data_IF_144549729161
#
_entry.id   IF_144549729161
#
_cell.length_a   1.000
_cell.length_b   1.000
_cell.length_c   1.000
_cell.angle_alpha   90.00
_cell.angle_beta   90.00
_cell.angle_gamma   90.00
#
_symmetry.space_group_name_H-M   'P 1'
#
loop_
_entity.id
_entity.type
_entity.pdbx_description
1 polymer ?
#
# COMPACT_ATOMS: atom_id res chain seq x y z
N UNK A 1 -22.46 -34.10 -23.14
CA UNK A 1 -21.50 -34.23 -22.04
C UNK A 1 -20.53 -33.48 -22.35
N UNK A 2 -20.50 -31.93 -22.65
CA UNK A 2 -19.27 -31.19 -23.26
C UNK A 2 -18.55 -30.62 -22.71
N UNK A 3 -17.48 -31.02 -22.22
CA UNK A 3 -16.68 -30.57 -21.14
C UNK A 3 -15.91 -28.99 -22.33
N UNK A 4 -16.63 -28.03 -21.16
CA UNK A 4 -15.95 -26.66 -21.10
C UNK A 4 -14.83 -26.52 -21.20
N UNK A 5 -13.47 -26.43 -22.02
CA UNK A 5 -12.25 -26.10 -21.62
C UNK A 5 -12.11 -24.60 -21.64
N UNK A 6 -12.02 -24.38 -20.05
CA UNK A 6 -11.55 -22.79 -19.79
C UNK A 6 -10.29 -22.58 -20.32
N UNK A 7 -10.05 -21.44 -20.88
CA UNK A 7 -8.98 -21.26 -21.69
C UNK A 7 -8.25 -19.71 -20.78
N UNK A 8 -7.83 -20.67 -20.16
CA UNK A 8 -7.00 -19.06 -19.00
C UNK A 8 -6.04 -18.54 -19.88
N UNK A 9 -6.66 -17.34 -20.20
CA UNK A 9 -6.48 -16.11 -20.82
C UNK A 9 -5.04 -15.71 -19.74
N UNK A 10 -4.16 -15.85 -19.50
CA UNK A 10 -2.87 -15.48 -18.57
C UNK A 10 -2.55 -14.58 -19.77
N UNK A 11 -2.65 -13.08 -19.14
CA UNK A 11 -1.78 -12.61 -20.61
C UNK A 11 -1.06 -12.13 -19.77
N UNK A 12 0.56 -13.03 -20.16
CA UNK A 12 1.77 -12.44 -19.39
C UNK A 12 2.50 -11.04 -19.90
N UNK A 13 1.83 -10.25 -19.34
CA UNK A 13 2.60 -9.18 -19.60
C UNK A 13 4.35 -9.41 -19.29
N UNK A 14 5.06 -9.05 -20.15
CA UNK A 14 6.45 -9.52 -19.53
C UNK A 14 6.63 -7.59 -19.16
N UNK A 15 6.72 -7.58 -17.60
CA UNK A 15 7.84 -6.38 -17.54
C UNK A 15 9.50 -6.58 -17.79
N UNK A 16 9.88 -5.05 -17.99
CA UNK A 16 11.35 -5.08 -18.61
C UNK A 16 11.80 -5.06 -16.92
N UNK A 17 12.20 -6.40 -16.48
CA UNK A 17 12.66 -6.88 -15.21
C UNK A 17 11.57 -6.97 -14.43
N UNK A 18 11.87 -7.89 -13.19
CA UNK A 18 10.64 -8.15 -12.07
C UNK A 18 10.86 -7.20 -11.02
N UNK A 19 9.87 -6.73 -11.32
CA UNK A 19 9.39 -5.05 -10.30
C UNK A 19 9.40 -5.73 -8.84
N UNK A 20 9.35 -6.72 -8.50
CA UNK A 20 9.02 -7.14 -7.15
C UNK A 20 10.13 -7.90 -6.86
N UNK A 21 11.41 -7.49 -7.44
CA UNK A 21 13.12 -8.05 -6.62
C UNK A 21 13.53 -6.80 -5.45
N UNK A 22 14.09 -7.23 -4.68
CA UNK A 22 14.45 -6.18 -3.33
C UNK A 22 15.06 -4.63 -4.25
N UNK A 23 14.51 -3.62 -4.19
CA UNK A 23 15.14 -2.29 -4.83
C UNK A 23 14.00 -1.35 -4.46
N UNK A 24 14.24 -0.05 -5.47
CA UNK A 24 13.20 1.37 -5.61
C UNK A 24 13.08 1.05 -7.10
N UNK A 25 11.80 1.12 -7.36
CA UNK A 25 11.51 0.67 -8.75
C UNK A 25 10.60 2.13 -9.34
N UNK A 26 10.70 2.36 -10.54
CA UNK A 26 9.57 3.28 -10.91
C UNK A 26 8.93 2.81 -12.19
N UNK A 27 7.40 2.56 -12.10
CA UNK A 27 6.72 2.21 -13.46
C UNK A 27 5.96 3.10 -13.59
N UNK A 28 6.43 3.80 -14.83
CA UNK A 28 5.52 4.72 -15.68
C UNK A 28 4.38 4.26 -15.85
N UNK A 29 2.81 4.94 -15.58
CA UNK A 29 1.43 4.58 -15.86
C UNK A 29 1.13 5.52 -16.84
N UNK A 30 -0.05 4.89 -17.36
CA UNK A 30 -0.54 5.89 -18.52
C UNK A 30 -1.08 7.19 -18.18
N UNK A 31 -1.18 7.57 -19.33
CA UNK A 31 -1.76 9.19 -18.85
C UNK A 31 -3.65 9.42 -18.34
N UNK A 32 -4.40 8.42 -19.00
CA UNK A 32 -5.43 7.77 -18.28
C UNK A 32 -5.99 7.08 -17.07
N UNK A 33 -6.67 8.03 -16.21
CA UNK A 33 -6.81 7.23 -15.07
C UNK A 33 -7.32 6.07 -14.34
N UNK A 34 -8.35 5.25 -15.47
CA UNK A 34 -8.45 4.18 -15.27
C UNK A 34 -7.79 3.41 -15.59
N UNK A 35 -7.20 3.53 -16.69
CA UNK A 35 -5.93 2.31 -16.94
C UNK A 35 -4.72 2.79 -16.04
N UNK A 36 -4.21 3.61 -15.30
CA UNK A 36 -3.68 3.71 -14.84
C UNK A 36 -4.41 2.98 -13.26
N UNK A 37 -5.16 3.24 -12.63
CA UNK A 37 -5.50 2.07 -11.62
C UNK A 37 -5.57 0.60 -12.12
N UNK A 38 -6.11 0.18 -12.89
CA UNK A 38 -5.81 -1.43 -13.54
C UNK A 38 -4.55 -1.77 -13.54
N UNK A 39 -3.76 -1.04 -13.96
CA UNK A 39 -2.26 -0.74 -13.95
C UNK A 39 -1.70 -0.96 -12.30
N UNK A 40 -2.07 -0.51 -11.54
CA UNK A 40 -1.82 -0.98 -9.97
C UNK A 40 -2.17 -2.20 -9.35
N UNK A 41 -3.54 -2.06 -9.74
CA UNK A 41 -4.38 -3.09 -9.80
C UNK A 41 -3.78 -4.70 -9.84
N UNK A 42 -3.37 -5.14 -11.16
CA UNK A 42 -1.92 -5.61 -12.22
C UNK A 42 -1.05 -5.91 -11.39
N UNK A 43 -0.28 -4.93 -11.56
CA UNK A 43 1.22 -5.31 -10.47
C UNK A 43 0.95 -5.53 -8.74
N UNK A 44 0.00 -5.05 -8.02
CA UNK A 44 -0.75 -5.33 -7.36
C UNK A 44 -1.04 -6.92 -7.46
N UNK A 45 -1.35 -7.44 -7.97
CA UNK A 45 -1.90 -9.02 -8.00
C UNK A 45 -0.46 -9.66 -8.49
N UNK A 46 0.40 -9.24 -9.33
CA UNK A 46 1.43 -10.13 -9.74
C UNK A 46 2.62 -9.93 -8.48
N UNK A 47 2.55 -8.57 -7.62
CA UNK A 47 3.17 -8.84 -6.91
C UNK A 47 3.06 -9.66 -5.54
N UNK A 48 1.56 -10.21 -5.09
CA UNK A 48 1.00 -10.76 -4.33
C UNK A 48 1.18 -12.37 -4.84
N UNK A 49 1.44 -12.82 -5.78
CA UNK A 49 1.91 -14.11 -6.26
C UNK A 49 3.70 -14.32 -5.43
N UNK A 50 4.11 -13.53 -5.62
CA UNK A 50 5.48 -13.73 -4.58
C UNK A 50 5.75 -13.14 -3.29
N UNK A 51 4.98 -12.50 -2.79
CA UNK A 51 4.95 -11.58 -1.43
C UNK A 51 3.05 -12.19 -0.94
N UNK A 52 2.54 -13.35 -0.98
CA UNK A 52 1.48 -13.48 -0.66
C UNK A 52 1.22 -13.13 0.66
N UNK A 53 -0.05 -11.97 0.82
CA UNK A 53 0.16 -11.17 2.02
C UNK A 53 1.18 -10.04 2.82
N UNK A 54 1.93 -9.96 2.13
CA UNK A 54 2.93 -8.96 2.19
C UNK A 54 2.85 -7.78 1.39
N UNK A 55 2.45 -7.70 0.37
CA UNK A 55 1.99 -6.13 -0.09
C UNK A 55 1.29 -5.12 -0.01
N UNK A 56 1.74 -3.99 0.36
CA UNK A 56 0.87 -3.14 0.76
C UNK A 56 0.95 -2.03 -0.60
N UNK A 57 -0.39 -1.62 -0.86
CA UNK A 57 -0.79 -1.01 -1.85
C UNK A 57 -1.30 0.88 -1.45
N UNK A 58 -0.52 1.84 -1.52
CA UNK A 58 -0.71 2.90 -1.07
C UNK A 58 -1.27 4.04 -2.38
N UNK A 59 -2.81 3.68 -1.64
CA UNK A 59 -3.39 4.45 -3.83
C UNK A 59 -3.66 6.28 -3.03
N UNK A 60 -3.58 7.00 -4.25
CA UNK A 60 -4.01 8.61 -3.57
C UNK A 60 -4.74 8.69 -2.78
N UNK A 61 -6.03 7.99 -3.29
CA UNK A 61 -7.42 8.45 -2.32
C UNK A 61 -7.59 7.62 -0.40
N UNK A 62 -6.38 7.02 -0.46
CA UNK A 62 -6.25 6.34 0.64
C UNK A 62 -7.53 5.46 1.16
N UNK A 63 -8.05 4.65 0.44
CA UNK A 63 -9.20 3.63 0.64
C UNK A 63 -9.44 3.53 2.26
N UNK A 64 -10.80 3.28 2.57
CA UNK A 64 -11.58 2.70 3.94
C UNK A 64 -12.72 2.58 4.19
N UNK A 65 -13.64 1.30 4.38
CA UNK A 65 -14.71 1.12 4.46
C UNK A 65 -15.49 2.04 5.32
N UNK A 66 -16.06 2.80 5.08
CA UNK A 66 -17.22 3.80 5.65
C UNK A 66 -17.55 3.61 6.25
N UNK A 67 -18.50 2.31 6.90
CA UNK A 67 -19.20 1.75 8.02
C UNK A 67 -18.70 1.44 9.05
N UNK A 68 -17.48 1.27 9.18
CA UNK A 68 -16.43 0.76 9.64
C UNK A 68 -15.20 1.55 10.44
N UNK A 69 -15.12 1.34 11.82
CA UNK A 69 -14.03 2.77 12.51
C UNK A 69 -12.77 2.56 11.95
N UNK A 70 -11.91 3.66 12.58
CA UNK A 70 -10.93 3.42 11.92
C UNK A 70 -10.04 2.45 12.47
N UNK A 71 -10.31 1.72 13.97
CA UNK A 71 -9.46 0.55 14.19
C UNK A 71 -9.88 -0.71 13.66
N UNK A 72 -11.14 -0.50 12.95
CA UNK A 72 -11.62 -2.08 12.69
C UNK A 72 -10.87 -2.22 11.15
N UNK A 73 -10.87 -0.97 10.59
CA UNK A 73 -10.15 -0.72 8.91
C UNK A 73 -8.74 -0.95 9.14
N UNK A 74 -8.35 -0.81 9.96
CA UNK A 74 -6.59 -1.23 10.42
C UNK A 74 -6.57 -2.79 10.63
N UNK A 75 -7.48 -3.40 11.69
CA UNK A 75 -7.16 -4.26 12.22
C UNK A 75 -7.91 -5.82 11.79
N UNK A 76 -9.01 -5.75 11.35
CA UNK A 76 -9.64 -6.49 10.84
C UNK A 76 -9.42 -6.86 9.42
N UNK A 77 -8.65 -6.33 8.65
CA UNK A 77 -8.24 -7.19 6.97
C UNK A 77 -7.05 -8.22 7.51
N UNK A 78 -6.44 -7.65 8.66
CA UNK A 78 -5.11 -8.51 8.77
C UNK A 78 -6.14 -9.87 9.78
N UNK A 79 -6.73 -9.71 10.78
CA UNK A 79 -7.21 -10.54 12.14
C UNK A 79 -7.90 -11.53 10.85
N UNK A 80 -8.68 -11.30 9.75
CA UNK A 80 -9.23 -12.20 9.10
C UNK A 80 -8.92 -12.98 7.71
N UNK A 81 -6.76 -12.45 8.08
CA UNK A 81 -6.17 -13.27 7.10
C UNK A 81 -5.53 -14.30 7.99
N UNK A 82 -5.48 -14.01 8.69
CA UNK A 82 -4.13 -14.38 10.34
C UNK A 82 -4.81 -15.49 10.59
N UNK A 83 -6.05 -15.39 11.84
CA UNK A 83 -7.09 -15.83 12.49
C UNK A 83 -6.04 -15.71 14.01
N UNK A 84 -6.78 -16.19 14.75
CA UNK A 84 -6.14 -15.93 16.28
C UNK A 84 -6.78 -14.89 17.27
N UNK A 85 -6.32 -14.88 18.19
CA UNK A 85 -6.71 -13.40 19.23
C UNK A 85 -7.04 -12.05 18.35
N UNK A 86 -7.97 -11.90 18.69
CA UNK A 86 -7.80 -9.71 18.33
C UNK A 86 -6.90 -9.15 19.54
N UNK A 87 -7.02 -9.52 20.53
CA UNK A 87 -6.05 -8.91 21.35
C UNK A 87 -4.93 -8.40 20.89
N UNK A 88 -4.37 -9.54 20.07
CA UNK A 88 -2.98 -9.83 19.84
C UNK A 88 -2.77 -8.74 18.26
N UNK A 89 -3.43 -8.22 17.89
CA UNK A 89 -3.67 -7.44 16.56
C UNK A 89 -3.83 -6.26 17.12
N UNK A 90 -4.46 -5.90 18.13
CA UNK A 90 -4.66 -4.82 19.10
C UNK A 90 -4.01 -3.98 19.16
N UNK A 91 -2.78 -4.90 20.50
CA UNK A 91 -1.50 -5.28 20.92
C UNK A 91 0.26 -4.88 19.76
N UNK A 92 -0.30 -5.14 18.42
CA UNK A 92 0.37 -4.82 17.79
C UNK A 92 0.25 -3.45 17.19
N UNK A 93 -1.23 -3.28 16.59
CA UNK A 93 -1.60 -1.60 16.21
C UNK A 93 -1.07 -0.23 17.43
N UNK A 94 -0.98 -1.12 19.18
CA UNK A 94 -0.71 -0.05 19.66
C UNK A 94 0.67 -0.04 19.48
N UNK A 95 1.86 -0.53 19.38
CA UNK A 95 2.97 -0.31 19.10
C UNK A 95 2.96 0.42 18.36
N UNK A 96 2.51 0.50 17.31
CA UNK A 96 2.73 0.73 15.82
C UNK A 96 2.44 2.63 16.06
N UNK A 97 1.19 2.79 16.84
CA UNK A 97 0.52 4.02 16.88
C UNK A 97 1.51 4.89 18.13
N UNK A 98 2.09 3.94 19.43
CA UNK A 98 3.67 4.95 19.98
C UNK A 98 4.47 5.58 19.64
N UNK A 99 4.72 4.23 18.20
CA UNK A 99 5.95 4.63 17.49
C UNK A 99 5.66 5.76 16.46
N UNK A 100 4.56 6.44 16.11
CA UNK A 100 4.24 7.51 15.93
C UNK A 100 4.20 8.69 16.17
N UNK A 101 4.73 8.42 17.72
CA UNK A 101 4.80 10.06 18.09
C UNK A 101 3.50 10.45 18.86
N UNK A 102 2.59 10.08 17.96
CA UNK A 102 1.36 10.56 18.52
C UNK A 102 1.34 10.51 20.36
N UNK A 103 -0.13 12.00 20.73
CA UNK A 103 -0.02 11.30 22.36
C UNK A 103 -1.50 10.44 22.03
N UNK A 104 -1.66 10.03 23.29
CA UNK A 104 -2.37 8.76 23.21
C UNK A 104 -3.98 9.31 23.13
N UNK A 105 -4.37 10.24 23.94
CA UNK A 105 -5.58 11.03 23.80
C UNK A 105 -6.29 10.74 21.96
N UNK A 106 -4.60 11.83 21.39
CA UNK A 106 -5.28 11.62 19.98
C UNK A 106 -5.27 10.46 19.12
N UNK A 107 -4.54 9.51 19.92
CA UNK A 107 -4.50 7.76 19.33
C UNK A 107 -6.04 7.64 19.57
N UNK A 108 -6.46 7.46 20.78
CA UNK A 108 -7.46 7.40 21.06
C UNK A 108 -9.19 7.59 20.32
N UNK A 109 -8.84 9.22 19.86
CA UNK A 109 -9.80 9.64 19.30
C UNK A 109 -9.70 9.29 17.89
N UNK A 110 -8.61 9.01 17.41
CA UNK A 110 -8.19 8.66 16.03
C UNK A 110 -8.98 7.26 15.99
N UNK A 111 -8.88 6.11 16.79
CA UNK A 111 -9.10 4.93 16.37
C UNK A 111 -11.12 4.50 16.89
N UNK A 112 -11.33 5.88 17.83
CA UNK A 112 -12.61 5.54 17.59
C UNK A 112 -13.81 6.36 16.57
N UNK A 113 -12.94 7.19 15.55
CA UNK A 113 -13.79 7.75 14.68
C UNK A 113 -13.80 6.64 13.27
N UNK A 114 -15.04 7.45 12.73
CA UNK A 114 -15.26 6.58 11.30
C UNK A 114 -14.55 7.75 10.20
N UNK A 115 -14.03 7.14 8.76
CA UNK A 115 -13.42 7.04 7.55
C UNK A 115 -13.67 8.84 7.20
N UNK A 116 -14.86 9.02 7.10
CA UNK A 116 -15.65 10.52 7.06
C UNK A 116 -15.39 11.49 8.10
N UNK A 117 -14.86 11.06 8.76
CA UNK A 117 -14.25 12.30 10.05
C UNK A 117 -12.99 12.46 9.83
N UNK A 118 -12.24 11.86 9.54
CA UNK A 118 -10.95 12.18 8.96
C UNK A 118 -10.36 12.59 8.25
N UNK A 119 -9.77 13.87 7.80
CA UNK A 119 -9.13 14.47 6.93
C UNK A 119 -8.33 14.11 6.51
N UNK A 120 -7.93 14.36 5.35
CA UNK A 120 -6.96 14.07 4.07
C UNK A 120 -5.50 13.45 4.69
N UNK A 121 -5.32 14.25 5.51
CA UNK A 121 -3.84 13.44 6.67
C UNK A 121 -3.63 12.58 7.48
N UNK A 122 -5.15 13.10 8.09
CA UNK A 122 -5.74 11.07 9.02
C UNK A 122 -5.55 10.31 8.10
N UNK A 123 -6.48 10.10 7.16
CA UNK A 123 -6.63 9.08 6.67
C UNK A 123 -5.42 8.15 6.04
N UNK A 124 -4.42 9.13 5.23
CA UNK A 124 -2.68 9.19 4.79
C UNK A 124 -2.45 7.75 5.85
N UNK A 125 -2.24 8.57 7.25
CA UNK A 125 -1.48 8.15 8.16
C UNK A 125 -2.13 6.69 8.30
N UNK A 126 -3.73 6.68 8.83
CA UNK A 126 -4.56 5.47 9.10
C UNK A 126 -4.12 4.50 7.94
N UNK A 127 -3.68 4.50 6.91
CA UNK A 127 -3.55 3.82 5.69
C UNK A 127 -1.92 3.18 5.89
N UNK A 128 -0.97 4.16 5.91
CA UNK A 128 0.54 3.71 6.39
C UNK A 128 0.61 2.87 7.27
N UNK A 129 -0.22 3.28 8.63
CA UNK A 129 -0.15 1.98 9.60
C UNK A 129 -0.74 0.83 9.16
N UNK A 130 -2.02 0.78 8.67
CA UNK A 130 -2.67 -0.63 8.24
C UNK A 130 -1.71 -0.94 7.23
N UNK A 131 -0.38 -0.75 6.73
CA UNK A 131 0.14 -1.08 5.74
C UNK A 131 1.49 -1.96 6.49
N UNK A 132 1.73 -0.94 7.77
CA UNK A 132 2.76 -1.50 8.32
C UNK A 132 2.60 -2.57 9.07
N UNK A 133 1.04 -2.72 9.75
CA UNK A 133 0.51 -4.23 10.45
C UNK A 133 0.69 -5.44 9.44
N UNK A 134 0.97 -5.07 7.87
CA UNK A 134 1.13 -6.19 6.73
C UNK A 134 2.61 -6.63 6.88
N UNK A 135 3.24 -6.02 7.90
CA UNK A 135 4.53 -5.98 7.64
C UNK A 135 5.62 -6.45 6.36
N UNK A 136 5.28 -5.46 5.25
CA UNK A 136 5.24 -5.68 4.27
C UNK A 136 6.82 -5.99 3.07
N UNK A 137 6.69 -7.16 2.57
CA UNK A 137 8.31 -7.19 1.51
C UNK A 137 7.63 -6.23 0.32
N UNK A 138 6.69 -5.94 -0.15
CA UNK A 138 6.82 -4.79 -1.18
C UNK A 138 5.57 -4.18 -1.09
N UNK A 139 6.18 -2.91 -1.23
CA UNK A 139 5.22 -1.38 -1.12
C UNK A 139 5.05 -1.20 -2.70
N UNK A 140 3.84 -0.62 -2.61
CA UNK A 140 3.25 -0.37 -4.16
C UNK A 140 2.97 1.17 -3.66
N UNK A 141 3.59 2.08 -3.87
CA UNK A 141 2.56 3.61 -3.71
C UNK A 141 2.22 4.58 -5.08
N UNK A 142 1.28 4.88 -5.03
CA UNK A 142 1.04 6.28 -6.14
C UNK A 142 2.05 7.11 -6.16
N UNK A 143 1.97 7.87 -7.15
CA UNK A 143 3.32 8.80 -7.21
C UNK A 143 2.52 10.05 -6.18
N UNK A 144 1.45 10.21 -6.53
CA UNK A 144 0.75 11.47 -5.29
C UNK A 144 1.01 11.21 -4.37
N UNK A 145 0.42 9.94 -3.44
CA UNK A 145 1.07 9.46 -2.03
C UNK A 145 2.51 9.77 -1.56
N UNK A 146 3.43 9.10 -2.84
CA UNK A 146 4.87 9.52 -2.47
C UNK A 146 5.05 10.71 -2.40
N UNK A 147 4.60 12.05 -3.25
CA UNK A 147 5.33 12.88 -3.08
C UNK A 147 4.86 13.97 -1.92
N UNK A 148 3.53 13.12 -1.41
CA UNK A 148 2.80 14.03 -0.25
C UNK A 148 3.90 13.54 0.90
N UNK A 149 4.15 12.23 0.92
CA UNK A 149 5.05 12.02 2.18
C UNK A 149 6.51 12.33 1.92
N UNK A 150 7.13 12.71 1.18
CA UNK A 150 8.25 13.25 0.61
C UNK A 150 8.40 14.89 1.62
N UNK A 151 6.63 15.62 0.92
CA UNK A 151 6.79 17.25 1.61
C UNK A 151 6.74 16.98 3.24
N UNK A 152 6.78 15.73 3.69
CA UNK A 152 6.11 15.55 5.28
C UNK A 152 8.03 15.87 6.21
N UNK A 153 7.54 16.37 7.41
CA UNK A 153 8.79 16.27 8.02
C UNK A 153 9.09 14.90 8.86
N UNK A 154 10.07 14.45 8.82
CA UNK A 154 10.97 13.51 9.38
C UNK A 154 10.38 13.08 10.91
N UNK A 155 10.19 13.73 11.78
CA UNK A 155 9.68 13.96 12.51
C UNK A 155 8.42 14.14 13.15
N UNK A 156 7.27 13.83 11.90
CA UNK A 156 5.99 14.21 12.06
C UNK A 156 5.59 12.22 11.88
N UNK A 157 4.36 12.19 12.57
CA UNK A 157 3.46 10.65 12.54
C UNK A 157 3.55 9.45 11.30
N UNK A 158 3.48 11.16 10.19
CA UNK A 158 3.40 10.34 8.67
C UNK A 158 4.89 10.20 8.53
N UNK A 159 6.06 11.24 8.75
CA UNK A 159 7.47 11.24 8.38
C UNK A 159 8.19 9.65 9.03
N UNK A 160 7.41 9.37 10.37
CA UNK A 160 7.90 8.07 11.03
C UNK A 160 7.58 6.93 10.13
N UNK A 161 5.99 6.88 10.55
CA UNK A 161 5.57 5.49 9.80
C UNK A 161 5.54 5.65 8.32
N UNK A 162 6.11 6.49 7.13
CA UNK A 162 6.76 6.61 6.01
C UNK A 162 8.34 5.36 6.35
N UNK A 163 9.35 6.20 7.12
CA UNK A 163 10.63 5.81 6.88
C UNK A 163 10.34 4.36 7.38
N UNK A 164 9.41 3.31 8.38
CA UNK A 164 9.43 2.32 8.66
C UNK A 164 8.89 1.82 7.56
N UNK A 165 8.16 2.23 6.66
CA UNK A 165 7.78 1.03 4.94
C UNK A 165 8.94 1.20 3.90
N UNK A 166 9.70 2.38 4.19
CA UNK A 166 10.96 2.75 3.51
C UNK A 166 11.87 1.36 4.03
N UNK A 167 11.65 0.91 5.07
CA UNK A 167 12.44 -0.61 5.23
C UNK A 167 12.02 -1.70 4.70
N UNK A 168 10.92 -2.05 3.79
CA UNK A 168 10.36 -2.36 2.61
C UNK A 168 12.02 -3.36 2.03
N UNK A 169 11.74 -4.53 1.16
CA UNK A 169 12.56 -4.71 0.51
C UNK A 169 12.43 -4.84 -0.73
N UNK A 170 11.03 -4.14 -1.22
CA UNK A 170 10.66 -3.74 -2.39
C UNK A 170 10.03 -2.60 -2.41
N UNK A 171 10.06 -1.70 -2.93
CA UNK A 171 9.06 -0.33 -3.03
C UNK A 171 9.18 0.32 -4.53
N UNK A 172 7.67 0.48 -4.87
CA UNK A 172 7.29 0.49 -6.43
C UNK A 172 6.40 1.71 -6.25
N UNK A 173 7.01 2.59 -6.89
CA UNK A 173 6.45 3.57 -6.95
C UNK A 173 5.81 4.02 -8.35
N UNK A 174 4.33 4.32 -8.49
CA UNK A 174 3.85 4.24 -10.03
C UNK A 174 3.08 5.49 -10.43
N UNK A 175 3.74 6.05 -11.28
CA UNK A 175 3.74 7.78 -11.63
C UNK A 175 3.93 7.84 -13.11
N UNK A 176 3.61 9.07 -13.60
CA UNK A 176 3.89 9.61 -15.35
C UNK A 176 4.78 10.62 -14.52
N UNK A 177 5.39 10.98 -14.04
CA UNK A 177 6.64 11.96 -13.85
C UNK A 177 8.14 11.24 -14.09
N UNK A 178 8.77 12.51 -14.31
CA UNK A 178 10.07 11.62 -14.57
C UNK A 178 11.08 10.92 -13.34
N UNK A 179 11.46 9.96 -13.69
CA UNK A 179 12.32 8.87 -12.49
C UNK A 179 13.02 9.39 -11.64
N UNK A 180 13.24 9.31 -10.34
CA UNK A 180 14.12 10.37 -9.34
C UNK A 180 15.64 9.80 -9.43
N UNK A 181 16.52 9.96 -9.32
CA UNK A 181 18.12 9.34 -9.62
C UNK A 181 17.95 8.13 -8.71
N UNK A 182 18.21 6.88 -9.16
CA UNK A 182 18.89 5.62 -8.37
C UNK A 182 17.99 4.71 -8.02
N UNK A 183 16.24 5.06 -8.74
CA UNK A 183 15.57 4.00 -9.42
C UNK A 183 15.71 3.52 -10.34
N UNK A 184 15.19 1.90 -10.49
CA UNK A 184 15.14 1.09 -11.56
C UNK A 184 13.62 1.26 -12.10
N UNK A 185 14.11 1.86 -13.73
CA UNK A 185 12.82 2.29 -14.60
C UNK A 185 11.94 0.56 -14.84
N UNK A 186 10.98 0.50 -14.72
CA UNK A 186 9.99 -0.65 -15.21
C UNK A 186 9.50 -0.23 -16.50
N UNK A 187 9.77 -0.27 -17.99
CA UNK A 187 8.56 -0.06 -18.99
C UNK A 187 7.62 -1.44 -19.71
N UNK A 188 6.66 -1.02 -20.00
CA UNK A 188 5.70 -2.35 -20.72
C UNK A 188 6.83 -2.14 -21.67
N UNK A 189 7.00 -3.67 -22.31
CA UNK A 189 7.06 -3.74 -23.49
C UNK A 189 5.51 -4.03 -24.30
N UNK A 190 5.66 -2.87 -25.35
CA UNK A 190 4.45 -3.17 -26.23
C UNK A 190 4.72 -4.43 -27.01
N UNK A 191 4.20 -5.11 -27.11
CA UNK A 191 3.90 -6.32 -28.32
C UNK A 191 3.79 -5.46 -29.90
N UNK A 192 5.00 -5.82 -30.18
CA UNK A 192 5.01 -5.27 -31.96
C UNK A 192 3.52 -6.37 -32.34
#
# INVERSE_FOLDING_TARGET
>A
MVVGSMRHVVSHTEFFGDPCLPGRWWVSLPKDGNAAREWVDRLASAAQLKCPGRVAVLDADAVMVSNLRVWENLVLPLWYREGGALEGFEGRLSNLLVATGLSEDRQTILMGLQPAALDRGERRLMVLLRSLLLEPSCVIVEEEFWRDMLGRGEETAHGRAWRALLAAECMIVAGGCEVPGGWGLVAEREEE
#
